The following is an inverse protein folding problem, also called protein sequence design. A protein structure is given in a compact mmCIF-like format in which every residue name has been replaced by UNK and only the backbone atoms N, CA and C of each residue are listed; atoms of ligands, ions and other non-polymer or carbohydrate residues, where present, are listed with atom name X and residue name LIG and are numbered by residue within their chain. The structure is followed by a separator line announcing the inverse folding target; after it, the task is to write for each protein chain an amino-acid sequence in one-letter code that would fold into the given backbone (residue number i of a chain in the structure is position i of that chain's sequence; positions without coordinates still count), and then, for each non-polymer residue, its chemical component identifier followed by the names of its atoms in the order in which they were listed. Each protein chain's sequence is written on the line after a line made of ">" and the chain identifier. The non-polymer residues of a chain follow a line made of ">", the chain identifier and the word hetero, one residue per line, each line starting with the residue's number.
data_IF_017061875486
#
_entry.id   IF_017061875486
#
_cell.length_a   1.000
_cell.length_b   1.000
_cell.length_c   1.000
_cell.angle_alpha   90.00
_cell.angle_beta   90.00
_cell.angle_gamma   90.00
#
_symmetry.space_group_name_H-M   'P 1'
#
loop_
_entity.id
_entity.type
_entity.pdbx_description
1 polymer ?
#
# COMPACT_ATOMS: atom_id res chain seq x y z
N UNK A 1 -24.47 14.11 0.04
CA UNK A 1 -24.61 13.59 -1.41
C UNK A 1 -23.73 12.46 -1.90
N UNK A 2 -22.56 12.73 -1.76
CA UNK A 2 -21.77 11.59 -2.65
C UNK A 2 -22.06 10.19 -1.83
N UNK A 3 -21.96 9.82 -0.24
CA UNK A 3 -22.41 8.95 0.50
C UNK A 3 -23.46 8.38 -0.21
N UNK A 4 -24.55 9.45 -0.06
CA UNK A 4 -25.81 8.73 -0.35
C UNK A 4 -26.24 8.31 -1.66
N UNK A 5 -25.19 8.59 -2.83
CA UNK A 5 -25.27 7.72 -4.03
C UNK A 5 -24.85 6.92 -4.22
N UNK A 6 -23.67 6.37 -3.20
CA UNK A 6 -22.88 5.13 -2.92
C UNK A 6 -22.93 4.53 -1.59
N UNK A 7 -23.75 4.13 -1.30
CA UNK A 7 -23.84 4.10 0.40
C UNK A 7 -23.30 2.20 0.54
N UNK A 8 -22.72 1.85 -0.17
CA UNK A 8 -22.06 0.48 -0.74
C UNK A 8 -20.33 0.32 -0.41
N UNK A 9 -19.90 1.86 -1.29
CA UNK A 9 -18.80 1.88 -1.03
C UNK A 9 -17.87 1.82 -0.15
N UNK A 10 -16.56 0.80 -0.73
CA UNK A 10 -16.00 0.48 0.42
C UNK A 10 -14.31 1.14 0.23
N UNK A 11 -13.60 1.23 1.25
CA UNK A 11 -12.21 1.62 1.38
C UNK A 11 -11.24 0.15 0.91
N UNK A 12 -11.15 0.08 -0.06
CA UNK A 12 -10.05 -1.14 -0.69
C UNK A 12 -8.30 -1.39 0.43
N UNK A 13 -9.13 -2.64 0.91
CA UNK A 13 -7.81 -3.04 1.46
C UNK A 13 -6.52 -3.70 1.18
N UNK A 14 -5.49 -4.65 1.43
CA UNK A 14 -4.50 -5.56 1.25
C UNK A 14 -4.86 -6.87 1.27
N UNK A 15 -4.84 -7.78 0.50
CA UNK A 15 -4.71 -9.50 0.82
C UNK A 15 -3.26 -9.71 1.71
N UNK A 16 -2.35 -9.37 1.04
CA UNK A 16 -1.00 -8.99 1.52
C UNK A 16 -0.23 -7.78 1.82
N UNK A 17 0.06 -7.24 2.94
CA UNK A 17 0.88 -5.92 3.16
C UNK A 17 1.92 -5.45 2.65
N UNK A 18 2.50 -6.14 2.88
CA UNK A 18 3.76 -6.34 2.04
C UNK A 18 4.08 -6.15 0.44
N UNK A 19 3.62 -7.13 0.22
CA UNK A 19 3.47 -6.82 -1.54
C UNK A 19 3.22 -5.65 -1.55
N UNK A 20 1.20 -5.39 -1.17
CA UNK A 20 0.88 -3.59 -1.03
C UNK A 20 1.69 -2.27 -1.06
N UNK A 21 2.77 -3.04 -0.29
CA UNK A 21 3.93 -1.62 -0.17
C UNK A 21 4.87 -1.84 -1.30
N UNK A 22 5.52 -2.90 -1.39
CA UNK A 22 6.30 -3.01 -2.44
C UNK A 22 5.85 -2.49 -3.95
N UNK A 23 4.13 -2.82 -4.38
CA UNK A 23 3.41 -2.35 -5.56
C UNK A 23 3.43 -0.66 -5.45
N UNK A 24 2.86 -0.35 -4.13
CA UNK A 24 2.80 1.14 -4.06
C UNK A 24 4.17 2.05 -4.38
N UNK A 25 4.73 1.10 -4.25
CA UNK A 25 6.50 2.32 -4.18
C UNK A 25 6.64 1.81 -6.03
N UNK A 26 6.33 0.76 -6.77
CA UNK A 26 7.25 0.71 -7.92
C UNK A 26 6.08 0.50 -8.69
N UNK A 27 4.86 0.36 -8.61
CA UNK A 27 3.91 0.70 -9.68
C UNK A 27 3.84 -0.70 -10.52
N UNK A 28 2.48 -1.04 -11.16
CA UNK A 28 2.12 -2.13 -12.03
C UNK A 28 2.86 -2.48 -12.90
N UNK A 29 3.36 -1.90 -13.73
CA UNK A 29 4.48 -2.41 -14.39
C UNK A 29 6.34 -2.90 -13.97
N UNK A 30 6.21 -2.22 -13.29
CA UNK A 30 7.69 -2.87 -12.50
C UNK A 30 7.16 -3.80 -11.03
N UNK A 31 5.90 -4.03 -10.55
CA UNK A 31 5.65 -4.96 -9.78
C UNK A 31 5.43 -6.58 -10.53
N UNK A 32 4.97 -6.16 -12.05
CA UNK A 32 4.94 -7.18 -12.81
C UNK A 32 6.46 -8.22 -13.51
N UNK A 33 7.35 -7.02 -13.37
CA UNK A 33 8.66 -7.67 -13.84
C UNK A 33 9.53 -8.05 -12.43
N UNK A 34 9.16 -7.64 -11.19
CA UNK A 34 9.82 -8.40 -9.77
C UNK A 34 9.55 -9.27 -10.00
N UNK A 35 8.06 -9.77 -10.04
CA UNK A 35 7.26 -11.31 -10.09
C UNK A 35 8.21 -12.09 -10.99
N UNK A 36 8.20 -11.65 -12.32
CA UNK A 36 9.15 -12.45 -13.02
C UNK A 36 10.37 -13.24 -12.96
N UNK A 37 11.06 -11.82 -12.10
CA UNK A 37 12.34 -12.12 -11.84
C UNK A 37 12.98 -12.84 -10.62
N UNK A 38 11.78 -12.33 -9.67
CA UNK A 38 12.28 -12.77 -7.93
C UNK A 38 11.02 -13.50 -7.29
N UNK A 39 10.12 -13.69 -7.98
CA UNK A 39 8.92 -14.20 -7.46
C UNK A 39 8.99 -15.80 -7.71
N UNK A 40 8.25 -16.68 -6.80
CA UNK A 40 8.54 -17.53 -6.10
C UNK A 40 7.52 -18.47 -7.37
N UNK A 41 8.03 -19.79 -7.59
CA UNK A 41 6.97 -20.26 -8.94
C UNK A 41 6.04 -21.08 -8.09
N UNK A 42 4.87 -21.18 -8.79
CA UNK A 42 3.94 -22.31 -8.05
C UNK A 42 4.56 -23.88 -8.35
N UNK A 43 4.46 -25.10 -7.77
CA UNK A 43 4.38 -26.08 -7.92
C UNK A 43 3.07 -26.75 -8.96
N UNK A 44 2.16 -26.20 -8.66
CA UNK A 44 1.08 -26.42 -9.65
C UNK A 44 0.80 -25.14 -10.49
N UNK A 45 0.83 -24.91 -11.44
CA UNK A 45 0.53 -23.39 -12.31
C UNK A 45 -1.20 -23.67 -12.51
N UNK A 46 -1.82 -22.57 -12.65
CA UNK A 46 -3.45 -22.85 -12.95
C UNK A 46 -3.42 -20.96 -13.67
N UNK A 47 -3.68 -21.79 -15.30
CA UNK A 47 -3.84 -20.86 -16.37
C UNK A 47 -2.50 -20.09 -16.23
N UNK A 48 -2.84 -18.93 -16.49
CA UNK A 48 -1.52 -17.56 -16.55
C UNK A 48 -1.24 -17.27 -14.93
N UNK A 49 -1.51 -18.14 -13.89
CA UNK A 49 -1.37 -17.83 -12.52
C UNK A 49 0.14 -18.40 -12.08
N UNK A 50 1.45 -18.43 -12.26
CA UNK A 50 2.56 -19.29 -11.88
C UNK A 50 3.49 -19.04 -11.20
N UNK A 51 3.36 -17.85 -10.35
CA UNK A 51 4.25 -16.90 -9.58
C UNK A 51 3.36 -16.84 -8.48
N UNK A 52 4.03 -16.55 -6.89
CA UNK A 52 3.77 -15.97 -6.13
C UNK A 52 4.76 -14.47 -5.90
N UNK A 53 3.58 -13.53 -5.30
CA UNK A 53 4.72 -12.03 -5.22
C UNK A 53 6.53 -12.54 -4.51
N UNK A 54 7.29 -12.01 -4.76
CA UNK A 54 8.42 -11.81 -4.00
C UNK A 54 8.23 -11.78 -2.68
N UNK A 55 8.62 -12.49 -1.87
CA UNK A 55 9.12 -12.29 0.03
C UNK A 55 10.44 -11.26 -0.12
N UNK A 56 9.94 -9.95 0.67
CA UNK A 56 10.70 -8.76 0.94
C UNK A 56 12.12 -9.12 1.13
N UNK A 57 12.31 -10.23 1.46
CA UNK A 57 14.25 -10.81 1.58
C UNK A 57 14.45 -11.00 0.19
N UNK A 58 13.85 -11.65 -0.36
CA UNK A 58 13.69 -11.60 -1.93
C UNK A 58 14.83 -10.31 -2.88
N UNK A 59 13.83 -9.19 -2.63
CA UNK A 59 13.93 -7.80 -2.97
C UNK A 59 14.94 -6.95 -2.40
N UNK A 60 15.91 -7.35 -0.89
CA UNK A 60 16.52 -6.63 -0.36
C UNK A 60 17.93 -6.21 -1.31
N UNK A 61 18.40 -6.86 -2.31
CA UNK A 61 19.31 -6.71 -3.00
C UNK A 61 19.12 -5.55 -4.74
N UNK A 62 17.80 -5.43 -4.43
CA UNK A 62 17.33 -4.87 -5.67
C UNK A 62 17.54 -3.39 -6.08
N UNK A 63 18.34 -2.65 -4.70
CA UNK A 63 18.62 -1.59 -4.66
C UNK A 63 17.91 -0.37 -4.09
N UNK A 64 18.34 0.80 -4.42
CA UNK A 64 18.05 2.05 -4.60
C UNK A 64 16.60 2.01 -3.05
N UNK A 65 15.20 2.42 -3.72
CA UNK A 65 14.76 2.89 -2.10
C UNK A 65 13.50 1.36 -2.28
N UNK A 66 13.77 0.80 -3.26
CA UNK A 66 13.33 -1.03 -3.22
C UNK A 66 13.90 -1.65 -1.96
N UNK A 67 15.15 -1.78 -2.46
CA UNK A 67 15.92 -2.85 -1.81
C UNK A 67 16.05 -2.07 0.04
N UNK A 68 15.59 -0.63 -0.11
CA UNK A 68 15.35 -0.41 1.26
C UNK A 68 14.69 -0.94 1.96
N UNK A 69 13.12 -0.62 1.42
CA UNK A 69 11.68 -0.69 2.10
C UNK A 69 12.16 -2.51 2.15
N UNK A 70 12.03 -3.20 1.38
CA UNK A 70 12.26 -4.49 1.43
C UNK A 70 13.00 -5.40 2.20
N UNK A 71 14.12 -4.60 2.52
CA UNK A 71 14.81 -4.65 3.81
C UNK A 71 14.74 -4.50 5.34
N UNK A 72 14.16 -3.33 4.95
CA UNK A 72 13.37 -2.72 6.78
C UNK A 72 11.73 -3.90 6.50
N UNK A 73 10.89 -4.17 5.98
CA UNK A 73 10.22 -5.03 6.02
C UNK A 73 10.22 -6.52 6.54
N UNK A 74 11.88 -7.09 5.85
CA UNK A 74 12.44 -8.41 6.19
C UNK A 74 12.78 -8.37 7.59
N UNK A 75 13.32 -7.62 7.89
CA UNK A 75 14.10 -7.22 9.45
C UNK A 75 12.89 -7.05 10.56
N UNK A 76 11.99 -6.38 9.81
CA UNK A 76 11.17 -5.98 10.74
C UNK A 76 11.27 -4.97 11.29
N UNK A 77 11.87 -3.80 11.06
CA UNK A 77 12.16 -2.66 11.36
C UNK A 77 11.05 -1.67 11.47
N UNK A 78 9.96 -1.93 9.61
CA UNK A 78 8.91 -1.66 9.75
C UNK A 78 7.80 -3.02 9.42
N UNK A 79 7.02 -2.84 9.66
CA UNK A 79 5.54 -4.00 10.39
C UNK A 79 4.69 -3.33 10.06
N UNK A 80 4.25 -4.38 8.94
CA UNK A 80 2.61 -3.70 8.21
C UNK A 80 1.59 -5.51 8.69
N UNK A 81 1.67 -5.87 9.91
CA UNK A 81 0.83 -7.31 10.19
C UNK A 81 -0.54 -6.48 10.95
N UNK A 82 -1.36 -7.44 11.26
CA UNK A 82 -2.75 -7.21 11.82
C UNK A 82 -2.16 -6.26 13.13
N UNK A 83 -1.18 -6.77 14.05
CA UNK A 83 -1.13 -5.90 15.09
C UNK A 83 0.34 -4.97 15.46
N UNK A 84 0.45 -4.27 13.95
CA UNK A 84 1.49 -2.93 13.82
C UNK A 84 0.37 -1.98 14.47
N UNK A 85 1.14 -0.71 15.16
CA UNK A 85 0.78 0.28 15.13
C UNK A 85 1.25 1.30 14.05
N UNK A 86 -0.26 1.57 13.93
CA UNK A 86 -0.43 2.71 12.44
C UNK A 86 0.25 3.85 12.58
N UNK A 87 0.56 4.85 13.70
CA UNK A 87 1.58 5.68 13.82
C UNK A 87 2.69 5.38 14.04
N UNK A 88 3.48 4.31 14.32
CA UNK A 88 4.37 3.92 14.32
C UNK A 88 4.89 3.49 12.87
N UNK A 89 4.06 2.65 12.67
CA UNK A 89 4.18 2.27 10.94
C UNK A 89 4.65 3.24 9.96
N UNK A 90 3.86 4.37 9.94
CA UNK A 90 4.03 5.71 9.58
C UNK A 90 5.43 6.12 9.76
N UNK A 91 5.52 6.68 10.74
CA UNK A 91 6.83 6.79 11.46
C UNK A 91 8.12 5.96 10.55
N UNK A 92 8.11 5.03 10.93
CA UNK A 92 8.71 4.17 10.45
C UNK A 92 8.91 4.34 8.73
N UNK A 93 8.18 4.32 8.08
CA UNK A 93 8.19 4.24 6.78
C UNK A 93 8.73 5.69 5.91
N UNK A 94 8.32 6.52 6.68
CA UNK A 94 8.79 7.95 6.13
C UNK A 94 9.97 8.33 6.37
N UNK A 95 10.69 7.88 7.12
CA UNK A 95 12.02 7.85 7.55
C UNK A 95 13.24 6.55 6.61
N UNK A 96 12.26 6.23 5.64
CA UNK A 96 12.87 5.68 5.12
C UNK A 96 12.92 6.47 3.73
N UNK A 97 14.52 6.23 3.12
CA UNK A 97 15.15 7.46 1.98
C UNK A 97 14.39 7.24 0.53
N UNK A 98 13.61 8.24 0.14
CA UNK A 98 12.99 8.10 -0.90
C UNK A 98 11.49 7.55 -1.03
N UNK A 99 11.10 7.11 0.17
CA UNK A 99 9.69 6.68 0.19
C UNK A 99 9.13 8.13 0.48
N UNK A 100 7.96 7.98 -0.26
CA UNK A 100 7.42 10.00 -0.27
C UNK A 100 6.11 9.75 0.21
N UNK A 101 5.47 10.44 0.65
CA UNK A 101 4.29 11.00 2.09
C UNK A 101 2.96 10.14 1.23
N UNK A 102 3.33 10.46 0.31
CA UNK A 102 1.55 9.49 -1.00
C UNK A 102 1.72 8.30 -0.90
N UNK A 103 3.16 8.02 -0.75
CA UNK A 103 3.24 6.09 -1.46
C UNK A 103 2.88 5.71 0.10
N UNK A 104 3.63 6.09 1.34
CA UNK A 104 3.32 5.62 3.00
C UNK A 104 1.37 6.46 3.08
N UNK A 105 0.64 7.33 2.94
CA UNK A 105 -0.44 7.06 2.78
C UNK A 105 -1.40 5.96 1.93
N UNK A 106 -1.03 5.53 0.90
CA UNK A 106 -0.99 4.39 0.00
C UNK A 106 -0.99 3.09 1.21
N UNK A 107 -0.24 3.09 1.51
CA UNK A 107 0.23 1.37 2.68
C UNK A 107 -0.72 2.27 3.44
N UNK A 108 -0.69 3.32 4.29
CA UNK A 108 -1.27 3.14 5.98
C UNK A 108 -2.97 2.55 5.18
N UNK A 109 -3.39 3.27 4.34
CA UNK A 109 -4.92 3.37 4.46
C UNK A 109 -5.24 1.92 3.39
N UNK A 110 -4.43 1.03 2.72
CA UNK A 110 -4.85 0.15 2.30
C UNK A 110 -4.00 -1.51 2.58
N UNK A 111 -2.73 -1.07 3.56
CA UNK A 111 -2.11 -2.09 4.14
C UNK A 111 -3.00 -2.65 5.72
N UNK A 112 -2.57 -1.66 6.28
CA UNK A 112 -2.83 -0.68 7.77
C UNK A 112 -4.74 -0.98 7.98
N UNK A 113 -5.25 -0.78 7.25
CA UNK A 113 -6.46 -0.39 7.17
C UNK A 113 -7.81 0.67 7.89
N UNK A 114 -6.38 1.97 7.36
CA UNK A 114 -6.71 3.13 8.44
C UNK A 114 -7.74 3.57 7.40
N UNK A 115 -8.95 3.78 8.84
CA UNK A 115 -10.19 4.62 7.70
C UNK A 115 -9.87 6.31 7.58
N UNK A 116 -9.05 6.58 8.10
CA UNK A 116 -8.35 8.14 8.37
C UNK A 116 -7.16 8.40 8.30
N UNK A 117 -7.25 7.92 6.80
CA UNK A 117 -5.98 8.61 5.78
C UNK A 117 -5.98 9.70 5.09
N UNK A 118 -5.40 10.38 5.25
CA UNK A 118 -5.69 11.81 4.51
C UNK A 118 -4.53 11.83 3.06
N UNK A 119 -4.17 11.44 1.71
CA UNK A 119 -3.23 11.45 1.01
C UNK A 119 -2.65 13.40 0.78
N UNK A 120 -1.39 13.27 0.44
CA UNK A 120 -0.82 14.49 0.05
C UNK A 120 -2.08 15.03 -0.80
N UNK A 121 -1.99 16.55 -0.61
CA UNK A 121 -2.96 17.86 -1.58
C UNK A 121 -3.95 17.58 -1.39
N UNK A 122 -4.91 16.91 -0.57
CA UNK A 122 -6.17 16.29 -0.44
C UNK A 122 -6.52 18.09 0.72
N UNK A 123 -7.62 18.81 0.45
CA UNK A 123 -8.09 19.65 1.85
C UNK A 123 -9.11 18.66 2.45
N UNK A 124 -8.34 18.02 3.56
CA UNK A 124 -9.67 17.50 4.36
C UNK A 124 -9.48 17.87 5.48
N UNK A 125 -11.26 18.28 5.94
CA UNK A 125 -11.44 18.88 7.03
C UNK A 125 -11.63 17.69 7.96
N UNK A 126 -11.47 18.29 9.20
CA UNK A 126 -11.66 17.70 10.66
C UNK A 126 -12.72 16.98 10.94
N UNK A 127 -13.88 17.72 10.66
CA UNK A 127 -15.01 17.00 10.18
C UNK A 127 -15.32 15.72 9.42
N UNK A 128 -14.31 15.19 8.33
CA UNK A 128 -14.49 14.15 7.99
C UNK A 128 -13.56 13.34 8.63
N UNK A 129 -13.27 13.24 9.69
CA UNK A 129 -12.63 12.35 10.93
C UNK A 129 -13.69 11.33 11.38
N UNK A 130 -13.58 10.11 11.94
CA UNK A 130 -12.20 9.60 11.65
C UNK A 130 -12.40 8.52 10.18
N UNK A 131 -12.98 9.27 9.35
CA UNK A 131 -13.45 8.09 7.75
C UNK A 131 -12.78 8.94 6.71
N UNK A 132 -11.43 9.65 6.84
CA UNK A 132 -11.14 10.54 5.25
C UNK A 132 -10.40 9.62 4.83
N UNK A 133 -10.56 8.18 4.85
CA UNK A 133 -10.14 7.26 3.88
C UNK A 133 -11.59 7.12 2.93
N UNK A 134 -12.55 6.84 3.17
CA UNK A 134 -13.85 6.64 2.77
C UNK A 134 -14.29 7.71 1.79
N UNK A 135 -14.10 9.14 2.51
CA UNK A 135 -14.68 10.44 1.61
C UNK A 135 -13.63 10.82 0.17
N UNK A 136 -12.04 10.11 0.76
CA UNK A 136 -10.91 10.21 -0.74
C UNK A 136 -11.72 8.80 -1.80
N UNK A 137 -12.30 8.00 -1.16
CA UNK A 137 -12.82 6.90 -2.10
C UNK A 137 -13.85 7.56 -3.34
N UNK A 138 -14.90 8.20 -2.14
CA UNK A 138 -16.08 8.96 -2.68
C UNK A 138 -15.85 9.96 -3.65
N UNK A 139 -14.63 10.83 -3.50
CA UNK A 139 -14.26 11.71 -4.08
C UNK A 139 -14.11 11.26 -5.39
N UNK A 140 -12.65 10.68 -5.98
CA UNK A 140 -12.21 9.74 -6.66
C UNK A 140 -13.40 9.07 -7.36
N UNK A 141 -14.57 7.99 -6.79
CA UNK A 141 -15.33 7.78 -7.83
C UNK A 141 -16.28 8.79 -8.45
N UNK A 142 -16.38 9.75 -7.68
CA UNK A 142 -17.47 10.75 -8.20
C UNK A 142 -16.41 11.87 -9.69
N UNK A 143 -15.27 11.53 -9.80
CA UNK A 143 -14.09 12.37 -10.62
C UNK A 143 -14.15 13.73 -10.25
N UNK A 144 -14.24 13.56 -8.76
CA UNK A 144 -13.86 15.33 -7.97
C UNK A 144 -12.33 15.41 -7.99
N UNK A 145 -11.57 14.58 -8.23
CA UNK A 145 -10.05 15.02 -8.00
C UNK A 145 -9.02 14.45 -8.99
N UNK A 146 -9.72 14.38 -10.44
CA UNK A 146 -9.25 14.45 -11.71
C UNK A 146 -8.82 16.01 -12.10
#
# INVERSE_FOLDING_TARGET
>A
PLVTARPGLRSPGAADPEELAVRALVGRAEAGRLVQRYGKTLDAPCGSLTHLFPEPAALSEAGGTLGILATALADGAVRLDPGADREEAQRALLALPGLDARTVAVIRGRALGDPDVAPPGLDAPDTWRPWRSYAWQHLCTAGELE
#
